data_IF_790248403412
#
_entry.id   IF_790248403412
#
_cell.length_a   1.000
_cell.length_b   1.000
_cell.length_c   1.000
_cell.angle_alpha   90.00
_cell.angle_beta   90.00
_cell.angle_gamma   90.00
#
_symmetry.space_group_name_H-M   'P 1'
#
loop_
_entity.id
_entity.type
_entity.pdbx_description
1 polymer ?
#
# COMPACT_ATOMS: atom_id res chain seq x y z
N UNK A 1 3.65 6.19 -17.39
CA UNK A 1 2.71 6.14 -16.18
C UNK A 1 2.84 8.14 -16.32
N UNK A 2 2.13 8.73 -15.72
CA UNK A 2 2.17 9.84 -15.43
C UNK A 2 1.65 10.53 -14.22
N UNK A 3 2.45 11.43 -13.36
CA UNK A 3 2.32 12.26 -12.26
C UNK A 3 0.68 13.23 -11.91
N UNK A 4 -0.05 13.17 -11.83
CA UNK A 4 -1.46 14.09 -11.96
C UNK A 4 -1.53 15.45 -10.84
N UNK A 5 -0.33 15.27 -10.13
CA UNK A 5 -0.27 16.69 -9.36
C UNK A 5 -1.16 16.62 -8.11
N UNK A 6 -1.98 15.53 -8.09
CA UNK A 6 -2.62 15.23 -6.56
C UNK A 6 -2.63 14.02 -6.11
N UNK A 7 -3.10 13.97 -4.56
CA UNK A 7 -2.51 12.40 -3.52
C UNK A 7 -4.07 12.23 -3.41
N UNK A 8 -3.82 10.77 -2.86
CA UNK A 8 -5.43 10.13 -2.21
C UNK A 8 -4.72 10.05 -0.87
N UNK A 9 -5.73 10.22 0.23
CA UNK A 9 -5.23 10.23 1.48
C UNK A 9 -5.70 8.55 1.74
N UNK A 10 -4.84 8.01 2.45
CA UNK A 10 -5.13 6.51 2.89
C UNK A 10 -4.84 6.82 4.29
N UNK A 11 -5.66 5.64 5.09
CA UNK A 11 -5.26 5.28 6.30
C UNK A 11 -5.03 3.47 6.60
N UNK A 12 -3.99 3.50 6.98
CA UNK A 12 -3.53 2.09 7.45
C UNK A 12 -2.91 1.55 8.88
N UNK A 13 -3.75 1.29 9.29
CA UNK A 13 -3.97 0.87 10.92
C UNK A 13 -4.50 2.91 11.62
N UNK A 14 -3.38 2.46 12.15
CA UNK A 14 -3.11 4.59 13.15
C UNK A 14 -2.30 5.08 12.11
N UNK A 15 -1.66 4.97 11.18
CA UNK A 15 -0.85 5.85 9.85
C UNK A 15 -1.85 6.28 8.91
N UNK A 16 -1.51 7.13 8.84
CA UNK A 16 -2.34 8.22 7.29
C UNK A 16 -1.04 8.35 6.46
N UNK A 17 -1.57 8.44 5.49
CA UNK A 17 -0.51 8.23 4.15
C UNK A 17 -1.53 8.92 3.16
N UNK A 18 -0.55 10.39 2.26
CA UNK A 18 -1.08 10.74 1.08
C UNK A 18 -0.13 10.55 -0.12
N UNK A 19 -0.98 9.29 -0.62
CA UNK A 19 -0.33 8.48 -2.27
C UNK A 19 -0.36 9.65 -3.21
N UNK A 20 0.87 9.47 -3.91
CA UNK A 20 0.20 10.57 -4.87
C UNK A 20 -0.49 9.75 -6.09
N UNK A 21 -1.15 10.55 -6.78
CA UNK A 21 -2.06 10.05 -7.76
C UNK A 21 -1.41 9.61 -9.38
N UNK A 22 -1.73 8.46 -9.93
CA UNK A 22 -0.46 8.62 -11.51
C UNK A 22 -1.71 7.61 -12.41
N UNK A 23 -1.68 8.13 -13.75
CA UNK A 23 -2.01 7.68 -15.14
C UNK A 23 -1.69 6.44 -15.65
N UNK A 24 -1.90 5.38 -15.29
CA UNK A 24 -1.72 4.10 -15.65
C UNK A 24 -2.05 3.50 -17.20
N UNK A 25 -2.98 4.19 -17.55
CA UNK A 25 -3.73 3.58 -18.68
C UNK A 25 -4.82 4.94 -19.55
N UNK A 26 -5.25 5.14 -20.22
CA UNK A 26 -6.36 5.51 -20.67
C UNK A 26 -7.40 5.68 -19.77
N UNK A 27 -8.33 6.79 -19.36
CA UNK A 27 -9.29 6.51 -18.33
C UNK A 27 -8.74 5.34 -16.51
N UNK A 28 -7.62 5.26 -16.35
CA UNK A 28 -7.19 4.82 -15.23
C UNK A 28 -6.31 5.65 -14.61
N UNK A 29 -6.42 5.78 -13.29
CA UNK A 29 -5.62 6.96 -12.49
C UNK A 29 -6.00 5.71 -11.14
N UNK A 30 -4.19 5.73 -10.57
CA UNK A 30 -3.91 4.82 -9.32
C UNK A 30 -3.58 6.16 -8.21
N UNK A 31 -3.72 5.38 -7.37
CA UNK A 31 -2.68 5.95 -5.72
C UNK A 31 -1.54 4.92 -5.95
N UNK A 32 -0.61 5.77 -6.17
CA UNK A 32 0.81 4.29 -6.23
C UNK A 32 1.00 4.59 -4.43
N UNK A 33 0.35 3.02 -3.94
CA UNK A 33 1.14 2.79 -2.67
C UNK A 33 2.72 1.90 -3.13
N UNK A 34 3.65 3.04 -2.58
CA UNK A 34 5.40 2.18 -2.71
C UNK A 34 5.48 2.61 -1.59
N UNK A 35 6.26 1.02 -0.71
CA UNK A 35 6.49 1.16 0.65
C UNK A 35 7.96 0.86 0.90
N UNK A 36 8.97 0.66 -0.51
CA UNK A 36 10.09 1.04 -0.24
C UNK A 36 10.60 2.60 0.14
N UNK A 37 11.27 2.61 1.69
CA UNK A 37 11.83 3.14 2.63
C UNK A 37 10.70 3.67 3.65
N UNK A 38 9.61 3.22 3.77
CA UNK A 38 8.09 3.76 5.14
C UNK A 38 8.51 2.27 5.36
N UNK A 39 9.29 2.72 6.55
CA UNK A 39 9.31 1.00 7.53
C UNK A 39 7.94 1.64 8.45
N UNK A 40 7.56 2.42 8.64
CA UNK A 40 6.70 2.67 9.83
C UNK A 40 5.40 1.67 9.17
N UNK A 41 4.96 1.98 8.00
CA UNK A 41 3.89 1.19 6.72
C UNK A 41 4.33 -0.38 6.69
N UNK A 42 5.56 -0.93 6.51
CA UNK A 42 5.87 -2.04 6.42
C UNK A 42 5.16 -2.59 7.58
N UNK A 43 5.67 -2.21 9.01
CA UNK A 43 5.99 -2.62 10.21
C UNK A 43 4.04 -2.92 10.57
N UNK A 44 3.72 -1.73 10.47
CA UNK A 44 2.23 -1.55 10.93
C UNK A 44 1.12 -2.70 10.03
N UNK A 45 1.71 -2.34 8.70
CA UNK A 45 0.82 -3.56 7.38
C UNK A 45 0.69 -4.72 8.00
N UNK A 46 2.62 -5.31 8.22
CA UNK A 46 2.54 -6.62 8.89
C UNK A 46 1.77 -7.04 10.05
N UNK A 47 1.70 -6.52 10.63
CA UNK A 47 1.14 -6.27 12.48
C UNK A 47 -0.38 -6.86 11.88
N UNK A 48 -1.29 -5.99 11.00
CA UNK A 48 -2.57 -5.79 10.63
C UNK A 48 -3.10 -7.29 10.12
N UNK A 49 -1.71 -7.74 8.84
CA UNK A 49 -1.99 -8.96 8.05
C UNK A 49 -1.69 -9.95 8.27
N UNK A 50 -0.66 -10.22 9.66
CA UNK A 50 -0.36 -11.38 10.32
C UNK A 50 -1.31 -11.84 11.29
N UNK A 51 -2.42 -10.66 12.16
CA UNK A 51 -3.44 -11.06 12.74
C UNK A 51 -4.85 -12.23 12.01
N UNK A 52 -4.73 -11.69 10.71
CA UNK A 52 -5.95 -11.92 10.07
C UNK A 52 -5.31 -13.39 8.95
N UNK A 53 -4.04 -13.79 9.23
CA UNK A 53 -3.09 -14.76 8.48
C UNK A 53 -3.97 -16.63 8.58
N UNK A 54 -4.09 -17.36 7.99
CA UNK A 54 -4.61 -18.41 8.31
C UNK A 54 -3.64 -19.77 9.12
N UNK A 55 -3.68 -19.93 10.54
CA UNK A 55 -2.70 -20.32 11.41
C UNK A 55 -1.81 -21.62 10.62
N UNK A 56 -2.49 -22.35 9.34
CA UNK A 56 -2.07 -23.38 8.86
C UNK A 56 -1.21 -23.20 7.07
N UNK A 57 -0.93 -21.72 7.05
CA UNK A 57 0.26 -21.38 6.47
C UNK A 57 1.34 -21.70 6.44
N UNK A 58 2.31 -22.25 5.49
CA UNK A 58 3.26 -22.88 5.62
C UNK A 58 4.37 -21.76 5.09
N UNK A 59 3.41 -20.82 4.02
CA UNK A 59 4.54 -20.50 3.01
C UNK A 59 3.99 -19.09 2.68
N UNK A 60 4.28 -17.82 2.20
CA UNK A 60 4.07 -16.68 1.81
C UNK A 60 5.03 -16.77 0.50
N UNK A 61 4.24 -16.51 -0.23
CA UNK A 61 5.03 -15.56 -2.21
C UNK A 61 4.20 -14.53 -2.10
N UNK A 62 5.22 -13.34 -2.56
CA UNK A 62 4.58 -12.06 -2.98
C UNK A 62 5.05 -12.55 -4.35
N UNK A 63 4.00 -11.49 -5.63
CA UNK A 63 4.22 -11.19 -7.19
C UNK A 63 5.95 -10.63 -7.33
#
# INVERSE_FOLDING_TARGET
MSYVGRVHTVQIGDLTRELPLFNVAPNVTIAIFNMLGDTAVVEEAADLLAARMPADADVLVVP
#
